data_IF_637468990631
#
_entry.id   IF_637468990631
#
_cell.length_a   1.000
_cell.length_b   1.000
_cell.length_c   1.000
_cell.angle_alpha   90.00
_cell.angle_beta   90.00
_cell.angle_gamma   90.00
#
_symmetry.space_group_name_H-M   'P 1'
#
loop_
_entity.id
_entity.type
_entity.pdbx_description
1 polymer ?
#
# COMPACT_ATOMS: atom_id res chain seq x y z
N UNK A 1 -0.70 -10.18 25.30
CA UNK A 1 -0.91 -8.62 24.48
C UNK A 1 -1.11 -8.87 22.90
N UNK A 2 -1.81 -9.55 22.41
CA UNK A 2 -2.35 -9.52 20.57
C UNK A 2 -3.11 -8.67 20.01
N UNK A 3 -3.98 -8.06 20.80
CA UNK A 3 -5.11 -7.26 20.85
C UNK A 3 -4.85 -5.75 19.83
N UNK A 4 -4.06 -5.07 20.55
CA UNK A 4 -3.30 -3.89 20.75
C UNK A 4 -2.68 -3.38 19.23
N UNK A 5 -2.01 -4.59 18.91
CA UNK A 5 -1.36 -4.42 17.47
C UNK A 5 -1.94 -4.58 16.44
N UNK A 6 -3.31 -5.15 16.24
CA UNK A 6 -4.41 -5.51 15.02
C UNK A 6 -5.44 -4.31 15.41
N UNK A 7 -5.47 -3.65 16.21
CA UNK A 7 -6.42 -2.45 16.34
C UNK A 7 -5.45 -0.92 15.36
N UNK A 8 -4.11 -0.61 15.80
CA UNK A 8 -3.18 -0.29 15.25
C UNK A 8 -2.87 -0.44 13.88
N UNK A 9 -2.74 -1.46 13.02
CA UNK A 9 -2.48 -1.31 11.48
C UNK A 9 -3.49 -1.39 10.95
N UNK A 10 -4.96 -1.34 11.38
CA UNK A 10 -6.13 -0.89 10.64
C UNK A 10 -6.26 0.45 10.62
N UNK A 11 -5.87 1.55 11.63
CA UNK A 11 -5.87 2.83 11.75
C UNK A 11 -4.26 3.02 10.40
N UNK A 12 -3.36 2.95 10.81
CA UNK A 12 -2.04 3.04 9.85
C UNK A 12 -2.78 2.72 8.52
N UNK A 13 -3.22 1.29 8.00
CA UNK A 13 -3.75 1.20 6.32
C UNK A 13 -4.17 2.50 6.07
N UNK A 14 -5.79 2.86 7.01
CA UNK A 14 -6.41 4.30 6.48
C UNK A 14 -5.77 4.75 6.56
N UNK A 15 -4.73 5.59 7.12
CA UNK A 15 -4.28 6.87 6.94
C UNK A 15 -3.36 6.85 5.46
N UNK A 16 -2.92 5.47 5.51
CA UNK A 16 -1.99 5.27 4.49
C UNK A 16 -2.65 5.28 2.90
N UNK A 17 -3.70 5.00 2.66
CA UNK A 17 -5.02 4.77 1.80
C UNK A 17 -5.31 5.87 1.22
N UNK A 18 -5.66 6.96 2.33
CA UNK A 18 -5.89 8.62 2.43
C UNK A 18 -4.36 9.68 1.96
N UNK A 19 -3.58 8.61 2.15
CA UNK A 19 -2.52 10.25 2.07
C UNK A 19 -1.51 9.57 0.80
N UNK A 20 -2.62 8.53 -0.15
CA UNK A 20 -1.77 8.33 -1.61
C UNK A 20 -2.11 9.75 -2.46
N UNK A 21 -1.34 10.24 -3.35
CA UNK A 21 -1.15 11.30 -4.15
C UNK A 21 -1.87 10.60 -5.42
N UNK A 22 -2.91 11.81 -5.88
CA UNK A 22 -3.88 11.24 -6.92
C UNK A 22 -3.00 12.27 -8.42
N UNK A 23 -3.40 12.02 -9.53
CA UNK A 23 -2.82 11.73 -10.67
C UNK A 23 -1.30 11.74 -10.95
N UNK A 24 -0.86 10.78 -9.91
CA UNK A 24 0.96 10.39 -10.34
C UNK A 24 0.82 8.85 -10.97
N UNK A 25 1.91 9.00 -11.53
CA UNK A 25 2.33 8.15 -12.62
C UNK A 25 2.28 6.70 -11.73
N UNK A 26 1.55 5.60 -12.37
CA UNK A 26 1.66 4.32 -11.56
C UNK A 26 3.19 4.00 -11.53
N UNK A 27 3.11 2.88 -10.13
CA UNK A 27 4.22 1.86 -9.71
C UNK A 27 4.22 1.08 -11.14
N UNK A 28 5.40 0.18 -10.60
CA UNK A 28 5.63 -0.74 -11.67
C UNK A 28 4.49 -1.94 -11.77
N UNK A 29 3.87 -1.59 -11.15
CA UNK A 29 2.20 -2.39 -11.02
C UNK A 29 1.32 -1.78 -12.11
N UNK A 30 1.39 -0.97 -12.47
CA UNK A 30 0.73 -0.32 -13.85
C UNK A 30 -0.97 0.17 -12.59
N UNK A 31 -0.71 0.62 -12.02
CA UNK A 31 -1.69 0.73 -10.67
C UNK A 31 -2.22 2.23 -10.21
N UNK A 32 -2.82 2.87 -11.12
CA UNK A 32 -3.10 4.42 -9.73
C UNK A 32 -3.44 4.63 -8.40
N UNK A 33 -3.17 5.45 -8.12
CA UNK A 33 -3.79 6.18 -6.72
C UNK A 33 -5.34 5.66 -6.84
N UNK A 34 -6.13 6.23 -7.61
CA UNK A 34 -7.24 6.47 -7.69
C UNK A 34 -8.17 5.14 -7.54
N UNK A 35 -8.04 3.75 -8.00
CA UNK A 35 -8.78 3.11 -7.57
C UNK A 35 -8.95 2.36 -6.58
N UNK A 36 -7.44 2.24 -5.71
CA UNK A 36 -7.05 2.07 -4.43
C UNK A 36 -7.58 2.86 -3.27
N UNK A 37 -7.89 4.06 -3.61
CA UNK A 37 -8.48 5.92 -2.58
C UNK A 37 -10.37 5.46 -2.91
N UNK A 38 -10.74 5.42 -4.08
CA UNK A 38 -12.06 5.61 -4.55
C UNK A 38 -12.57 4.20 -5.42
N UNK A 39 -11.94 3.05 -5.32
CA UNK A 39 -13.13 2.40 -6.15
C UNK A 39 -14.01 1.57 -5.19
N UNK A 40 -15.05 1.09 -6.06
CA UNK A 40 -16.36 1.24 -5.33
C UNK A 40 -16.40 -0.18 -4.31
N UNK A 41 -15.22 -0.86 -4.06
CA UNK A 41 -14.80 -1.52 -3.33
C UNK A 41 -13.95 -1.60 -2.00
N UNK A 42 -14.28 -0.61 -1.69
CA UNK A 42 -12.86 -0.04 -0.85
C UNK A 42 -12.79 -0.66 0.52
N UNK A 43 -13.53 -1.30 1.11
CA UNK A 43 -13.51 -2.50 2.03
C UNK A 43 -12.90 -3.56 1.34
N UNK A 44 -13.03 -4.14 0.32
CA UNK A 44 -11.96 -5.17 0.05
C UNK A 44 -10.59 -4.82 -0.52
N UNK A 45 -10.41 -4.14 -1.48
CA UNK A 45 -8.86 -3.13 -0.97
C UNK A 45 -8.32 -3.09 0.11
N UNK A 46 -9.16 -1.98 0.78
CA UNK A 46 -8.63 -2.14 2.16
C UNK A 46 -8.12 -3.19 3.06
N UNK A 47 -9.15 -4.12 3.14
CA UNK A 47 -9.06 -5.46 4.01
C UNK A 47 -7.90 -6.25 3.36
N UNK A 48 -7.42 -6.16 1.83
CA UNK A 48 -6.83 -7.37 1.03
C UNK A 48 -5.51 -6.57 1.68
N UNK A 49 -5.21 -4.90 1.76
CA UNK A 49 -3.84 -4.33 2.44
C UNK A 49 -3.90 -4.80 3.36
N UNK A 50 -4.74 -4.55 4.25
CA UNK A 50 -4.65 -4.88 6.06
C UNK A 50 -4.17 -6.23 6.20
N UNK A 51 -4.54 -7.28 5.30
CA UNK A 51 -4.09 -8.45 5.35
C UNK A 51 -2.83 -8.92 5.11
N UNK A 52 -2.32 -8.31 4.54
CA UNK A 52 -1.37 -8.71 3.46
C UNK A 52 -0.27 -7.46 4.37
N UNK A 53 -0.24 -6.79 5.03
CA UNK A 53 0.49 -5.87 6.01
C UNK A 53 0.72 -6.74 7.55
N UNK A 54 -0.49 -7.72 7.99
CA UNK A 54 -0.71 -7.86 9.12
C UNK A 54 0.00 -8.98 8.86
N UNK A 55 0.04 -10.23 7.38
CA UNK A 55 0.94 -11.50 7.12
C UNK A 55 2.50 -11.05 7.74
N UNK A 56 2.79 -9.86 6.84
CA UNK A 56 4.19 -9.32 6.63
C UNK A 56 4.64 -9.19 8.21
N UNK A 57 4.22 -8.52 9.11
CA UNK A 57 4.56 -8.47 10.04
C UNK A 57 4.50 -9.50 11.21
N UNK A 58 3.53 -10.53 11.43
CA UNK A 58 3.44 -11.85 11.69
C UNK A 58 4.66 -12.89 11.10
N UNK A 59 4.93 -12.83 9.88
CA UNK A 59 6.32 -13.59 9.56
C UNK A 59 7.29 -12.96 9.50
N UNK A 60 7.15 -11.59 9.58
CA UNK A 60 8.69 -10.44 9.59
C UNK A 60 9.34 -10.48 8.76
N UNK A 61 8.95 -10.78 7.47
CA UNK A 61 9.85 -10.75 6.17
C UNK A 61 8.60 -10.06 5.17
N UNK A 62 9.60 -9.73 4.18
CA UNK A 62 9.35 -8.37 3.30
C UNK A 62 9.28 -9.06 1.74
N UNK A 63 7.90 -8.91 1.24
CA UNK A 63 8.31 -8.98 -0.47
C UNK A 63 9.52 -8.58 -0.88
N UNK A 64 9.78 -9.55 -1.65
CA UNK A 64 11.35 -9.22 -2.59
C UNK A 64 11.19 -8.00 -3.74
N UNK A 65 9.93 -8.26 -4.13
CA UNK A 65 9.47 -7.27 -4.73
C UNK A 65 9.44 -5.89 -4.40
N UNK A 66 9.31 -5.83 -3.18
CA UNK A 66 9.58 -4.34 -2.62
C UNK A 66 10.84 -3.42 -2.18
N UNK A 67 12.41 -4.88 -2.63
CA UNK A 67 13.34 -4.09 -2.30
C UNK A 67 13.64 -3.68 -3.78
N UNK A 68 13.01 -3.62 -4.79
CA UNK A 68 13.02 -3.19 -6.07
C UNK A 68 12.68 -1.81 -6.49
N UNK A 69 13.62 -0.67 -6.88
CA UNK A 69 13.28 0.23 -6.89
C UNK A 69 13.85 0.62 -8.96
N UNK A 70 12.82 1.15 -9.40
CA UNK A 70 13.27 1.76 -10.61
C UNK A 70 13.64 2.86 -10.40
N UNK A 71 14.74 3.22 -11.59
CA UNK A 71 15.53 4.52 -11.56
C UNK A 71 15.29 4.61 -13.07
N UNK A 72 14.18 6.16 -13.34
CA UNK A 72 13.65 6.30 -15.11
C UNK A 72 14.83 7.62 -14.95
N UNK A 73 15.77 8.05 -15.51
CA UNK A 73 16.27 8.76 -16.04
C UNK A 73 15.46 9.71 -16.68
N UNK A 74 15.63 11.10 -16.17
CA UNK A 74 14.48 11.90 -16.59
C UNK A 74 15.74 12.84 -17.59
N UNK A 75 15.76 13.20 -19.02
CA UNK A 75 16.09 13.94 -19.35
C UNK A 75 15.83 15.65 -19.27
N UNK A 76 16.51 16.63 -18.32
CA UNK A 76 16.02 17.96 -18.38
C UNK A 76 16.32 18.63 -19.61
N UNK A 77 15.64 19.66 -19.95
CA UNK A 77 16.14 20.59 -21.26
C UNK A 77 17.29 21.67 -20.84
#
# INVERSE_FOLDING_TARGET
GGAEGKSGIHVEVKKAINSLKNWKAPGTDGIPAEPIKYGGERLYIYQAIYELCQKIWEDKKLPEKWNKAIVIPLHKK
#
